data_IF_102804988054
#
_entry.id   IF_102804988054
#
_cell.length_a   1.000
_cell.length_b   1.000
_cell.length_c   1.000
_cell.angle_alpha   90.00
_cell.angle_beta   90.00
_cell.angle_gamma   90.00
#
_symmetry.space_group_name_H-M   'P 1'
#
loop_
_entity.id
_entity.type
_entity.pdbx_description
1 polymer ?
#
# COMPACT_ATOMS: atom_id res chain seq x y z
N UNK A 1 57.69 -0.54 -49.84
CA UNK A 1 56.59 -1.30 -49.29
C UNK A 1 56.64 -1.48 -48.23
N UNK A 2 55.60 -0.77 -47.55
CA UNK A 2 54.45 -1.95 -46.80
C UNK A 2 54.93 -2.93 -46.03
N UNK A 3 54.39 -3.02 -44.50
CA UNK A 3 53.30 -2.59 -43.82
C UNK A 3 53.59 -2.75 -42.60
N UNK A 4 52.99 -1.46 -41.90
CA UNK A 4 51.53 -1.33 -41.07
C UNK A 4 51.66 -2.50 -39.78
N UNK A 5 51.88 -2.08 -38.72
CA UNK A 5 50.47 -1.86 -37.52
C UNK A 5 50.18 -3.90 -36.84
N UNK A 6 50.38 -3.52 -35.52
CA UNK A 6 49.12 -3.55 -34.73
C UNK A 6 49.67 -3.55 -33.22
N UNK A 7 49.30 -2.62 -32.38
CA UNK A 7 49.16 -1.84 -30.95
C UNK A 7 48.09 -2.88 -30.61
N UNK A 8 48.33 -3.97 -29.90
CA UNK A 8 47.47 -3.74 -28.67
C UNK A 8 47.35 -3.08 -27.96
N UNK A 9 45.90 -2.48 -28.45
CA UNK A 9 45.00 -1.61 -27.17
C UNK A 9 43.62 -2.45 -26.05
N UNK A 10 43.85 -2.83 -25.32
CA UNK A 10 43.14 -4.05 -24.18
C UNK A 10 41.91 -2.74 -24.06
N UNK A 11 40.97 -2.86 -24.65
CA UNK A 11 39.83 -1.80 -24.30
C UNK A 11 38.97 -2.02 -23.20
N UNK A 12 39.52 -1.50 -22.06
CA UNK A 12 38.64 -1.87 -20.85
C UNK A 12 37.47 -1.38 -21.12
N UNK A 13 36.45 -1.72 -21.40
CA UNK A 13 34.76 -1.10 -21.18
C UNK A 13 34.32 -0.97 -19.32
N UNK A 14 34.39 0.19 -19.24
CA UNK A 14 33.72 0.74 -17.93
C UNK A 14 32.22 -0.24 -17.72
N UNK A 15 31.91 -0.95 -16.97
CA UNK A 15 31.00 -1.66 -16.12
C UNK A 15 30.23 -0.41 -15.32
N UNK A 16 29.32 0.20 -16.26
CA UNK A 16 28.41 1.10 -15.37
C UNK A 16 27.02 0.34 -14.70
N UNK A 17 27.66 0.20 -13.39
CA UNK A 17 26.51 -0.31 -12.56
C UNK A 17 25.20 0.94 -12.11
N UNK A 18 24.59 0.97 -13.23
CA UNK A 18 23.20 1.75 -13.20
C UNK A 18 22.42 0.87 -11.82
N UNK A 19 22.55 1.95 -10.83
CA UNK A 19 21.64 1.58 -9.47
C UNK A 19 20.07 2.11 -9.88
N UNK A 20 19.49 1.08 -9.92
CA UNK A 20 18.20 1.06 -9.83
C UNK A 20 17.57 2.16 -8.81
N UNK A 21 16.45 3.42 -9.31
CA UNK A 21 16.29 4.46 -8.24
C UNK A 21 15.14 3.48 -7.06
N UNK A 22 16.24 3.52 -6.13
CA UNK A 22 15.30 3.01 -4.34
C UNK A 22 13.95 3.84 -4.42
N UNK A 23 13.09 3.60 -4.42
CA UNK A 23 11.67 4.31 -4.29
C UNK A 23 11.82 4.38 -2.73
N UNK A 24 11.96 6.00 -2.87
CA UNK A 24 12.46 5.95 -1.06
C UNK A 24 10.98 6.23 -0.49
N UNK A 25 10.95 5.52 0.51
CA UNK A 25 9.71 5.49 1.71
C UNK A 25 10.36 7.12 1.97
N UNK A 26 8.54 7.97 1.86
CA UNK A 26 8.42 9.06 2.73
C UNK A 26 9.08 9.21 4.05
N UNK A 27 10.02 10.21 4.68
CA UNK A 27 10.20 10.05 5.89
C UNK A 27 9.39 9.63 7.09
N UNK A 28 9.28 9.42 7.75
CA UNK A 28 8.06 9.05 9.30
C UNK A 28 8.08 10.56 9.80
N UNK A 29 7.02 10.34 10.10
CA UNK A 29 6.34 11.94 10.26
C UNK A 29 7.24 12.23 11.79
N UNK A 30 7.13 13.52 12.26
CA UNK A 30 7.62 13.70 13.59
C UNK A 30 6.87 13.30 14.41
N UNK A 31 7.63 13.09 15.94
CA UNK A 31 6.56 12.37 17.00
C UNK A 31 5.61 13.05 17.71
N UNK A 32 3.91 12.77 17.61
CA UNK A 32 3.22 13.59 17.74
C UNK A 32 2.49 14.41 16.64
N UNK A 33 3.33 14.11 15.14
CA UNK A 33 2.81 14.24 14.05
C UNK A 33 1.60 13.19 13.60
N UNK A 34 0.14 14.09 13.12
CA UNK A 34 -0.92 13.11 12.52
C UNK A 34 -0.34 12.09 11.32
N UNK A 35 -0.71 10.64 11.29
CA UNK A 35 0.13 9.79 10.89
C UNK A 35 -1.18 9.76 9.72
N UNK A 36 -0.71 10.17 8.72
CA UNK A 36 -1.69 10.70 7.62
C UNK A 36 -1.60 9.68 5.99
N UNK A 37 -0.69 9.10 6.48
CA UNK A 37 0.15 7.95 5.43
C UNK A 37 0.52 7.00 5.37
N UNK A 38 1.25 5.82 4.28
CA UNK A 38 1.26 4.70 4.71
C UNK A 38 2.66 4.46 5.64
N UNK A 39 3.84 5.40 5.22
CA UNK A 39 4.95 4.99 5.79
C UNK A 39 4.65 5.29 7.19
N UNK A 40 3.77 5.81 7.91
CA UNK A 40 4.10 6.42 9.61
C UNK A 40 2.67 5.14 9.94
N UNK A 41 2.10 4.24 9.16
CA UNK A 41 1.23 3.48 9.75
C UNK A 41 1.92 1.88 9.90
N UNK A 42 1.96 1.88 11.54
CA UNK A 42 2.62 0.40 12.29
C UNK A 42 1.55 -0.76 11.71
N UNK A 43 2.66 -1.62 11.45
CA UNK A 43 2.05 -3.04 10.93
C UNK A 43 1.93 -3.46 9.94
N UNK A 44 2.05 -2.43 9.06
CA UNK A 44 2.30 -2.65 7.46
C UNK A 44 3.03 -4.20 7.17
N UNK A 45 3.00 -5.23 6.39
CA UNK A 45 3.42 -6.53 6.07
C UNK A 45 4.79 -6.04 5.06
N UNK A 46 5.67 -6.17 5.10
CA UNK A 46 6.47 -5.99 3.94
C UNK A 46 6.33 -7.16 3.13
N UNK A 47 7.25 -7.46 1.82
CA UNK A 47 7.71 -8.07 1.17
C UNK A 47 6.39 -9.46 0.61
N UNK A 48 5.14 -8.91 0.54
CA UNK A 48 3.62 -9.31 0.37
C UNK A 48 3.74 -9.40 -0.98
N UNK A 49 3.08 -10.76 -1.43
CA UNK A 49 2.94 -11.47 -3.17
C UNK A 49 1.23 -11.13 -3.35
N UNK A 50 1.29 -10.14 -4.19
CA UNK A 50 0.05 -10.20 -4.95
C UNK A 50 -0.78 -11.12 -5.09
N UNK A 51 -1.87 -11.68 -4.69
CA UNK A 51 -3.11 -12.83 -4.49
C UNK A 51 -2.51 -13.53 -3.48
N UNK A 52 -1.66 -14.24 -2.88
CA UNK A 52 -1.32 -15.18 -2.41
C UNK A 52 -1.94 -15.12 -1.42
N UNK A 53 -2.39 -15.84 -0.59
CA UNK A 53 -3.26 -16.16 1.01
C UNK A 53 -2.55 -15.41 1.95
N UNK A 54 -3.96 -14.98 2.24
CA UNK A 54 -3.29 -14.25 4.04
C UNK A 54 -4.22 -14.68 5.25
N UNK A 55 -4.26 -14.23 6.59
CA UNK A 55 -5.04 -14.90 7.74
C UNK A 55 -5.93 -13.90 7.92
N UNK A 56 -5.87 -12.90 8.01
CA UNK A 56 -6.09 -11.54 9.01
C UNK A 56 -7.01 -10.65 7.71
N UNK A 57 -8.46 -10.53 8.02
CA UNK A 57 -9.21 -9.57 7.07
C UNK A 57 -9.71 -8.44 7.70
N UNK A 58 -9.31 -8.24 9.23
CA UNK A 58 -10.11 -7.34 10.35
C UNK A 58 -8.90 -6.28 10.84
N UNK A 59 -7.82 -7.00 11.34
CA UNK A 59 -6.86 -6.41 12.34
C UNK A 59 -5.58 -6.01 11.23
N UNK A 60 -4.32 -5.26 10.99
CA UNK A 60 -3.18 -5.29 10.24
C UNK A 60 -3.30 -5.68 8.94
N UNK A 61 -4.36 -5.55 8.25
CA UNK A 61 -5.04 -6.02 7.00
C UNK A 61 -3.78 -5.83 5.91
N UNK A 62 -3.08 -4.30 5.75
CA UNK A 62 -2.34 -3.59 4.99
C UNK A 62 -0.74 -4.34 4.77
N UNK A 63 -0.54 -4.20 3.72
CA UNK A 63 0.45 -5.00 3.29
C UNK A 63 1.79 -4.12 2.46
N UNK A 64 2.89 -4.34 2.07
CA UNK A 64 3.89 -3.77 0.64
C UNK A 64 4.38 -4.71 0.28
N UNK A 65 4.63 -4.83 -1.13
CA UNK A 65 5.02 -5.37 -1.84
C UNK A 65 6.62 -5.31 -2.19
N UNK A 66 7.37 -5.87 -2.47
CA UNK A 66 8.82 -6.08 -2.87
C UNK A 66 8.72 -4.25 -4.12
N UNK A 67 7.89 -4.39 -4.57
CA UNK A 67 8.24 -3.37 -5.56
C UNK A 67 7.47 -2.36 -5.34
N UNK A 68 7.07 -2.10 -3.66
CA UNK A 68 7.01 -1.08 -3.13
C UNK A 68 4.89 -0.72 -3.70
N UNK A 69 4.47 -1.46 -4.03
CA UNK A 69 2.72 -0.99 -3.84
C UNK A 69 2.00 -2.01 -2.56
N UNK A 70 0.83 -0.87 -2.13
CA UNK A 70 0.30 -0.95 -0.64
C UNK A 70 -0.64 -2.12 -1.35
N UNK A 71 -0.79 -2.91 -1.00
CA UNK A 71 -1.83 -3.93 -0.66
C UNK A 71 -2.81 -3.88 0.44
N UNK A 72 -3.89 -4.82 0.92
CA UNK A 72 -4.84 -5.00 1.95
C UNK A 72 -5.35 -6.83 2.17
N UNK A 73 -5.00 -7.23 2.80
CA UNK A 73 -5.78 -8.75 3.31
C UNK A 73 -7.53 -8.78 3.12
N UNK A 74 -7.90 -8.98 2.15
CA UNK A 74 -9.09 -8.91 2.29
C UNK A 74 -10.13 -10.38 1.49
N UNK A 75 -11.68 -10.84 2.37
CA UNK A 75 -11.93 -11.86 1.52
C UNK A 75 -13.45 -11.51 1.22
N UNK A 76 -13.20 -11.27 -0.61
CA UNK A 76 -14.51 -11.01 -0.92
C UNK A 76 -15.34 -12.04 -1.46
N UNK A 77 -16.82 -11.96 -0.93
CA UNK A 77 -17.76 -12.87 -0.94
C UNK A 77 -17.53 -14.09 -0.09
N UNK A 78 -16.72 -13.93 1.01
CA UNK A 78 -16.32 -15.28 2.02
C UNK A 78 -15.69 -15.97 1.19
N UNK A 79 -14.73 -15.55 0.30
CA UNK A 79 -13.86 -16.59 0.11
C UNK A 79 -12.38 -16.61 0.63
N UNK A 80 -11.55 -18.19 0.23
CA UNK A 80 -10.21 -17.68 1.31
C UNK A 80 -9.82 -16.50 0.63
N UNK A 81 -9.40 -16.13 1.99
CA UNK A 81 -8.38 -14.30 2.36
C UNK A 81 -7.08 -14.48 1.14
N UNK A 82 -6.55 -13.34 0.80
CA UNK A 82 -5.96 -13.01 -0.16
C UNK A 82 -5.27 -11.21 -0.45
N UNK A 83 -4.29 -11.46 -1.07
CA UNK A 83 -4.21 -9.83 -0.76
C UNK A 83 -4.32 -9.61 -2.14
N UNK A 84 -5.55 -8.03 -1.94
CA UNK A 84 -5.45 -7.18 -2.98
C UNK A 84 -4.59 -5.85 -3.18
N UNK A 85 -5.16 -5.37 -4.45
CA UNK A 85 -4.02 -4.07 -4.37
C UNK A 85 -5.28 -2.94 -3.20
N UNK A 86 -4.54 -2.19 -2.57
CA UNK A 86 -5.55 -1.30 -1.43
C UNK A 86 -6.18 -0.01 -2.61
N UNK A 87 -6.98 0.86 -2.54
CA UNK A 87 -7.14 2.20 -2.54
C UNK A 87 -6.27 2.99 -1.44
N UNK A 88 -6.38 3.83 -1.22
CA UNK A 88 -5.24 5.13 -1.08
C UNK A 88 -5.38 5.08 0.66
N UNK A 89 -4.84 5.05 1.20
CA UNK A 89 -3.90 4.60 2.84
C UNK A 89 -3.76 5.89 3.57
N UNK A 90 -4.86 6.68 3.82
CA UNK A 90 -4.81 7.92 5.18
C UNK A 90 -4.28 7.91 6.14
N UNK A 91 -3.06 6.54 6.42
CA UNK A 91 -2.42 6.36 7.44
C UNK A 91 -3.90 5.91 9.08
N UNK A 92 -3.58 6.86 9.96
CA UNK A 92 -3.88 6.38 11.31
C UNK A 92 -5.38 7.04 11.51
N UNK A 93 -6.98 6.52 11.62
CA UNK A 93 -8.18 7.29 11.40
C UNK A 93 -8.68 6.79 12.95
N UNK A 94 -9.42 7.40 13.47
CA UNK A 94 -10.80 7.14 14.42
C UNK A 94 -11.97 6.41 13.98
N UNK A 95 -12.54 5.87 14.13
CA UNK A 95 -13.98 5.22 14.02
C UNK A 95 -15.06 5.97 14.16
N UNK A 96 -15.22 6.23 13.24
CA UNK A 96 -16.92 7.68 13.29
C UNK A 96 -16.05 9.00 13.18
N UNK A 97 -14.69 9.53 12.29
CA UNK A 97 -14.54 10.51 12.29
C UNK A 97 -14.66 11.12 11.05
N UNK A 98 -15.10 11.83 11.11
CA UNK A 98 -15.39 12.57 9.42
C UNK A 98 -14.35 12.32 8.44
N UNK A 99 -14.27 12.12 6.91
CA UNK A 99 -14.05 11.55 5.89
C UNK A 99 -13.91 12.30 4.85
N UNK A 100 -14.35 13.53 4.63
CA UNK A 100 -15.00 14.02 3.70
C UNK A 100 -13.97 14.24 2.15
N UNK A 101 -14.54 13.53 1.63
CA UNK A 101 -14.19 13.92 -0.09
C UNK A 101 -13.29 12.74 -0.47
N UNK A 102 -13.27 11.33 0.96
CA UNK A 102 -12.51 10.52 0.92
C UNK A 102 -13.26 9.15 0.52
N UNK A 103 -14.52 9.62 -0.20
CA UNK A 103 -15.39 7.58 0.20
C UNK A 103 -14.57 6.41 -0.69
N UNK A 104 -14.83 5.58 0.00
CA UNK A 104 -13.83 4.48 -0.70
C UNK A 104 -12.71 4.22 -0.16
N UNK A 105 -11.79 4.98 0.26
CA UNK A 105 -10.05 5.34 0.62
C UNK A 105 -10.26 4.67 2.03
N UNK A 106 -9.11 4.13 2.52
CA UNK A 106 -8.91 2.86 3.19
C UNK A 106 -7.76 3.59 4.12
N UNK A 107 -7.78 3.73 5.88
CA UNK A 107 -7.18 3.84 6.91
C UNK A 107 -7.32 2.47 7.95
N UNK A 108 -5.88 2.85 8.73
CA UNK A 108 -6.00 2.08 10.13
C UNK A 108 -6.49 2.35 11.38
N UNK A 109 -7.04 2.36 12.01
CA UNK A 109 -7.50 2.70 14.05
C UNK A 109 -6.03 2.11 14.04
N UNK A 110 -6.19 2.91 15.52
CA UNK A 110 -4.94 2.54 16.57
C UNK A 110 -4.14 1.35 17.14
N UNK A 111 -5.90 0.48 17.13
CA UNK A 111 -5.74 -0.91 17.44
C UNK A 111 -5.59 -1.75 16.30
N UNK A 112 -5.20 -1.12 15.26
CA UNK A 112 -5.33 -2.27 13.99
C UNK A 112 -6.41 -2.29 12.94
N UNK A 113 -7.58 -1.89 13.27
CA UNK A 113 -8.80 -2.18 12.79
C UNK A 113 -8.95 -1.59 11.56
N UNK A 114 -8.72 -2.57 10.26
CA UNK A 114 -9.02 -1.91 9.09
C UNK A 114 -10.26 -0.87 8.70
N UNK A 115 -9.74 0.47 8.15
CA UNK A 115 -11.58 1.21 8.24
C UNK A 115 -11.12 1.75 6.73
N UNK A 116 -12.71 1.82 6.14
CA UNK A 116 -12.94 2.60 5.13
C UNK A 116 -13.57 3.47 5.09
N UNK A 117 -13.70 4.22 4.60
CA UNK A 117 -14.08 5.77 4.45
C UNK A 117 -15.86 5.74 3.57
N UNK A 118 -16.76 5.23 4.08
CA UNK A 118 -18.23 5.42 3.48
C UNK A 118 -18.73 6.60 3.53
N UNK A 119 -19.49 6.78 2.41
CA UNK A 119 -20.74 7.55 2.42
C UNK A 119 -21.75 7.26 2.90
N UNK A 120 -22.41 7.91 3.74
CA UNK A 120 -23.99 7.32 4.39
C UNK A 120 -24.91 8.43 5.30
N UNK A 121 -25.84 8.84 5.22
CA UNK A 121 -26.97 9.92 5.83
C UNK A 121 -26.17 11.70 5.63
N UNK A 122 -25.86 11.42 3.99
CA UNK A 122 -25.30 13.04 4.02
C UNK A 122 -23.47 13.31 4.78
N UNK A 123 -22.90 12.17 4.98
CA UNK A 123 -21.86 12.48 5.44
C UNK A 123 -20.77 11.50 5.25
N UNK A 124 -19.72 11.68 4.93
CA UNK A 124 -18.81 10.51 5.03
C UNK A 124 -17.97 10.63 6.26
N UNK A 125 -18.13 9.67 7.04
CA UNK A 125 -17.26 9.35 7.91
C UNK A 125 -16.50 7.74 8.01
N UNK A 126 -15.23 7.17 8.93
CA UNK A 126 -15.04 5.63 8.99
C UNK A 126 -15.07 5.34 9.55
N UNK A 127 -15.00 4.10 8.48
CA UNK A 127 -16.48 2.36 9.63
C UNK A 127 -15.35 1.63 9.87
N UNK A 128 -15.99 0.53 10.32
CA UNK A 128 -15.20 -0.94 9.93
C UNK A 128 -15.04 -1.23 8.31
N UNK A 129 -14.11 -1.47 7.59
CA UNK A 129 -13.98 -2.05 6.34
C UNK A 129 -13.91 -3.98 6.54
N UNK A 130 -13.94 -4.41 7.37
CA UNK A 130 -14.29 -5.69 7.75
C UNK A 130 -15.61 -6.40 7.39
N UNK A 131 -16.44 -5.19 7.91
CA UNK A 131 -18.14 -5.64 7.56
C UNK A 131 -18.34 -4.86 6.10
N UNK A 132 -17.79 -4.18 5.29
CA UNK A 132 -18.33 -4.10 3.99
C UNK A 132 -17.20 -4.68 2.94
N UNK A 133 -16.17 -5.48 3.17
CA UNK A 133 -15.05 -6.14 2.25
C UNK A 133 -16.19 -7.55 1.97
N UNK A 134 -17.01 -7.72 2.63
CA UNK A 134 -18.07 -8.89 2.04
C UNK A 134 -19.27 -7.90 1.32
N UNK A 135 -19.39 -7.17 1.01
CA UNK A 135 -20.73 -6.79 -0.04
C UNK A 135 -20.65 -5.08 -0.16
N UNK A 136 -20.39 -4.74 -1.43
CA UNK A 136 -20.28 -3.66 -1.97
C UNK A 136 -21.47 -2.75 -1.78
N UNK A 137 -21.64 -1.75 -1.30
CA UNK A 137 -22.77 -0.88 -1.59
C UNK A 137 -23.36 -1.15 -3.01
N UNK A 138 -24.12 -1.41 -3.20
CA UNK A 138 -24.77 -1.76 -4.89
C UNK A 138 -24.81 -0.06 -5.21
N UNK A 139 -24.68 0.31 -6.22
CA UNK A 139 -24.59 1.57 -6.88
C UNK A 139 -25.80 2.37 -6.51
N UNK A 140 -25.78 3.54 -6.48
CA UNK A 140 -27.42 4.12 -5.84
C UNK A 140 -28.20 3.63 -7.52
N UNK A 141 -29.60 3.39 -7.18
CA UNK A 141 -30.59 3.26 -8.25
C UNK A 141 -31.52 4.26 -8.48
#
# INVERSE_FOLDING_TARGET
MRSLVAALAALAAPAVLMAAPAAAAPPPPPPGGECNYPNCTPGIQPNVVLGSYCSNTTYYVFGVTDWGRLVFCGSPRRYEPRWFRSPEMHGIKNVGDLCPALDGEVAQAPDGLFLTCIAKDNRSYWERGDASVGGGNPPPQ
#
